data_IF_428374499932
#
_entry.id   IF_428374499932
#
_cell.length_a   1.000
_cell.length_b   1.000
_cell.length_c   1.000
_cell.angle_alpha   90.00
_cell.angle_beta   90.00
_cell.angle_gamma   90.00
#
_symmetry.space_group_name_H-M   'P 1'
#
loop_
_entity.id
_entity.type
_entity.pdbx_description
1 polymer ?
#
# COMPACT_ATOMS: atom_id res chain seq x y z
N UNK A 1 -34.02 20.91 25.62
CA UNK A 1 -32.56 19.94 25.96
C UNK A 1 -31.32 20.63 26.83
N UNK A 2 -31.39 20.29 28.12
CA UNK A 2 -30.27 20.48 28.85
C UNK A 2 -28.88 19.88 28.96
N UNK A 3 -28.16 20.22 27.38
CA UNK A 3 -27.12 19.55 27.46
C UNK A 3 -25.92 19.40 29.22
N UNK A 4 -26.11 18.07 28.81
CA UNK A 4 -25.29 18.07 30.44
C UNK A 4 -23.77 17.69 29.47
N UNK A 5 -22.69 18.26 31.08
CA UNK A 5 -21.89 17.99 30.27
C UNK A 5 -20.34 16.78 30.08
N UNK A 6 -21.44 15.73 30.50
CA UNK A 6 -20.88 14.49 30.34
C UNK A 6 -21.05 14.37 28.16
N UNK A 7 -22.51 15.00 27.95
CA UNK A 7 -22.37 15.27 26.48
C UNK A 7 -21.37 15.85 25.42
N UNK A 8 -20.87 16.96 25.90
CA UNK A 8 -20.12 17.73 25.30
C UNK A 8 -18.28 17.02 25.55
N UNK A 9 -18.17 16.14 26.47
CA UNK A 9 -17.33 14.97 26.42
C UNK A 9 -17.49 14.08 25.47
N UNK A 10 -18.43 13.62 25.46
CA UNK A 10 -19.05 12.70 24.82
C UNK A 10 -18.90 12.38 22.71
N UNK A 11 -19.18 13.93 22.58
CA UNK A 11 -18.97 14.20 21.58
C UNK A 11 -17.77 15.22 20.69
N UNK A 12 -16.78 15.20 21.88
CA UNK A 12 -15.41 15.90 21.50
C UNK A 12 -14.67 14.65 21.74
N UNK A 13 -14.63 13.42 22.24
CA UNK A 13 -14.61 11.96 21.86
C UNK A 13 -14.46 11.81 20.62
N UNK A 14 -16.16 11.76 20.35
CA UNK A 14 -16.47 11.36 18.74
C UNK A 14 -15.59 11.82 17.68
N UNK A 15 -15.20 13.16 18.03
CA UNK A 15 -14.91 14.19 16.95
C UNK A 15 -13.54 13.80 17.10
N UNK A 16 -12.39 13.47 17.91
CA UNK A 16 -11.24 13.20 18.18
C UNK A 16 -10.87 11.96 16.84
N UNK A 17 -12.04 11.05 17.17
CA UNK A 17 -11.90 9.55 16.73
C UNK A 17 -12.05 10.17 14.83
N UNK A 18 -12.96 10.62 14.20
CA UNK A 18 -13.39 10.66 13.14
C UNK A 18 -11.79 11.94 12.57
N UNK A 19 -11.12 12.52 13.14
CA UNK A 19 -10.17 12.81 12.99
C UNK A 19 -9.29 11.97 12.38
N UNK A 20 -9.01 11.08 14.02
CA UNK A 20 -7.70 9.99 13.56
C UNK A 20 -8.15 9.17 12.16
N UNK A 21 -9.39 9.13 12.19
CA UNK A 21 -9.50 8.12 11.00
C UNK A 21 -9.45 8.51 9.87
N UNK A 22 -9.39 9.55 9.18
CA UNK A 22 -9.00 10.37 8.16
C UNK A 22 -7.90 10.88 8.12
N UNK A 23 -6.97 10.65 9.44
CA UNK A 23 -5.75 10.95 9.16
C UNK A 23 -4.73 10.08 8.77
N UNK A 24 -5.36 8.41 8.92
CA UNK A 24 -4.18 7.15 8.69
C UNK A 24 -4.30 7.24 7.11
N UNK A 25 -3.30 6.36 6.63
CA UNK A 25 -3.04 6.31 5.42
C UNK A 25 -3.82 4.82 5.25
N UNK A 26 -4.12 5.09 4.01
CA UNK A 26 -5.17 3.50 3.60
C UNK A 26 -3.77 2.57 3.28
N UNK A 27 -4.45 1.12 3.84
CA UNK A 27 -3.85 0.22 3.52
C UNK A 27 -4.29 -0.58 2.15
N UNK A 28 -3.74 -0.95 1.28
CA UNK A 28 -4.80 -1.82 0.28
C UNK A 28 -3.50 -3.06 0.35
N UNK A 29 -4.14 -4.22 -0.11
CA UNK A 29 -4.09 -5.23 0.24
C UNK A 29 -4.17 -5.90 -1.63
N UNK A 30 -3.25 -6.07 -2.05
CA UNK A 30 -3.48 -6.37 -3.56
C UNK A 30 -2.87 -7.84 -3.53
N UNK A 31 -3.58 -8.98 -4.94
CA UNK A 31 -2.60 -10.14 -4.64
C UNK A 31 -2.08 -9.61 -6.18
N UNK A 32 -0.67 -10.28 -6.43
CA UNK A 32 -0.22 -9.92 -7.49
C UNK A 32 0.73 -11.44 -8.21
N UNK A 33 0.61 -11.76 -9.18
CA UNK A 33 0.69 -12.87 -9.34
C UNK A 33 2.53 -12.61 -10.02
N UNK A 34 3.16 -13.06 -9.32
CA UNK A 34 4.63 -13.19 -9.20
C UNK A 34 5.67 -14.11 -10.54
N UNK A 35 6.23 -13.48 -11.44
CA UNK A 35 7.14 -14.86 -12.09
C UNK A 35 8.17 -14.67 -12.02
N UNK A 36 8.43 -15.71 -11.17
CA UNK A 36 9.94 -15.83 -10.60
C UNK A 36 11.14 -16.53 -11.90
N UNK A 37 11.81 -15.94 -12.11
CA UNK A 37 12.64 -16.96 -13.38
C UNK A 37 13.85 -17.23 -12.32
N UNK A 38 14.24 -18.74 -12.66
CA UNK A 38 15.10 -19.37 -12.09
C UNK A 38 15.58 -19.73 -12.91
N UNK A 39 17.54 -19.98 -13.14
CA UNK A 39 18.40 -19.67 -13.61
C UNK A 39 18.67 -21.07 -12.85
N UNK A 40 18.76 -22.26 -13.84
CA UNK A 40 19.34 -23.47 -13.00
C UNK A 40 20.20 -24.37 -14.16
N UNK A 41 22.15 -24.06 -13.82
CA UNK A 41 22.77 -24.73 -14.97
C UNK A 41 23.36 -26.21 -14.74
N UNK A 42 22.53 -26.73 -15.62
CA UNK A 42 22.93 -28.25 -15.91
C UNK A 42 23.85 -29.00 -16.59
N UNK A 43 24.04 -30.15 -16.24
CA UNK A 43 25.31 -30.80 -17.30
C UNK A 43 24.73 -31.95 -17.99
N UNK A 44 24.46 -31.88 -19.14
CA UNK A 44 24.18 -32.88 -19.91
C UNK A 44 25.20 -33.30 -20.94
N UNK A 45 25.77 -34.78 -21.19
CA UNK A 45 26.81 -35.22 -21.46
C UNK A 45 27.95 -34.86 -22.09
N UNK A 46 28.40 -33.85 -20.49
CA UNK A 46 29.58 -33.18 -20.71
C UNK A 46 29.84 -31.79 -21.20
N UNK A 47 28.35 -31.10 -21.55
CA UNK A 47 28.49 -29.58 -22.14
C UNK A 47 27.62 -28.83 -20.84
N UNK A 48 27.72 -27.54 -20.44
CA UNK A 48 26.87 -26.73 -20.06
C UNK A 48 26.20 -26.18 -20.31
N UNK A 49 24.44 -26.85 -19.93
CA UNK A 49 23.26 -25.90 -20.70
C UNK A 49 23.02 -25.11 -19.79
N UNK A 50 22.37 -23.89 -19.80
CA UNK A 50 21.64 -22.93 -19.00
C UNK A 50 20.11 -22.93 -19.16
N UNK A 51 18.98 -23.67 -17.79
CA UNK A 51 17.54 -23.75 -18.57
C UNK A 51 16.81 -22.72 -17.38
N UNK A 52 16.30 -22.00 -18.45
CA UNK A 52 15.36 -21.21 -17.85
C UNK A 52 14.20 -21.56 -17.39
N UNK A 53 13.48 -22.02 -15.75
CA UNK A 53 12.05 -22.24 -15.37
C UNK A 53 11.08 -21.08 -15.00
N UNK A 54 10.47 -20.97 -15.80
CA UNK A 54 9.52 -19.66 -15.07
C UNK A 54 7.97 -20.19 -14.07
N UNK A 55 8.28 -20.19 -13.45
CA UNK A 55 7.09 -20.58 -12.24
C UNK A 55 6.57 -18.97 -11.85
N UNK A 56 5.14 -19.06 -11.58
CA UNK A 56 3.91 -18.41 -11.09
C UNK A 56 3.87 -18.31 -10.29
N UNK A 57 3.58 -17.68 -8.99
CA UNK A 57 3.18 -17.91 -7.70
C UNK A 57 2.00 -16.75 -7.24
N UNK A 58 1.52 -16.36 -6.97
CA UNK A 58 0.21 -15.79 -6.56
C UNK A 58 1.09 -15.38 -5.05
N UNK A 59 0.96 -13.96 -4.60
CA UNK A 59 1.65 -13.51 -3.57
C UNK A 59 1.05 -12.12 -3.11
N UNK A 60 0.34 -12.01 -2.01
CA UNK A 60 0.07 -11.02 -1.40
C UNK A 60 0.91 -10.11 -1.09
N UNK A 61 0.35 -9.17 -1.42
CA UNK A 61 1.23 -7.66 -1.33
C UNK A 61 0.73 -6.39 -0.49
N UNK A 62 0.83 -6.29 0.72
CA UNK A 62 0.26 -4.63 1.91
C UNK A 62 1.10 -3.49 1.22
N UNK A 63 0.33 -2.91 1.07
CA UNK A 63 1.41 -1.19 0.63
C UNK A 63 0.58 0.06 1.71
N UNK A 64 0.98 0.62 1.61
CA UNK A 64 0.27 1.95 2.28
C UNK A 64 0.57 3.00 1.18
N UNK A 65 -0.72 3.57 1.13
CA UNK A 65 -0.68 4.59 0.29
C UNK A 65 -0.36 5.64 1.09
N UNK A 66 0.11 6.71 0.64
CA UNK A 66 0.70 7.75 0.97
C UNK A 66 0.51 8.58 -0.61
N UNK A 67 -0.81 9.67 -0.32
CA UNK A 67 -1.14 10.73 -1.65
C UNK A 67 -0.23 11.78 -1.11
N UNK A 68 1.02 11.74 -2.13
CA UNK A 68 1.18 13.55 -1.84
C UNK A 68 0.09 14.49 -2.31
N UNK A 69 0.32 15.60 -1.31
CA UNK A 69 -0.82 16.78 -2.33
C UNK A 69 0.50 17.67 -2.80
N UNK A 70 -0.03 17.10 -4.20
CA UNK A 70 0.90 18.32 -5.53
C UNK A 70 -0.41 19.42 -5.31
N UNK A 71 0.54 20.26 -4.39
CA UNK A 71 -0.32 22.29 -4.76
C UNK A 71 0.37 22.29 -5.99
N UNK A 72 -0.59 22.91 -6.90
CA UNK A 72 -0.85 23.54 -8.30
C UNK A 72 0.00 25.43 -7.58
N UNK A 73 1.15 25.35 -7.88
CA UNK A 73 1.39 26.58 -7.55
C UNK A 73 1.47 27.50 -8.91
N UNK A 74 -0.34 27.65 -9.30
CA UNK A 74 0.12 28.58 -10.70
C UNK A 74 1.02 29.41 -10.67
N UNK A 75 1.61 29.79 -12.55
CA UNK A 75 3.15 30.60 -12.16
C UNK A 75 2.03 32.05 -12.39
N UNK A 76 2.51 32.96 -11.34
CA UNK A 76 1.62 34.15 -11.46
C UNK A 76 2.44 35.13 -12.37
N UNK A 77 1.48 35.27 -13.92
CA UNK A 77 3.12 36.32 -14.54
C UNK A 77 2.76 37.45 -14.59
N UNK A 78 3.59 38.40 -14.00
CA UNK A 78 4.06 39.39 -13.97
C UNK A 78 3.76 40.09 -15.04
#
# INVERSE_FOLDING_TARGET
MKQSPKFFLLASLLAALVILVACQPQVVTETVEVTRVVTETIVEEGETVEVTRVVTEVETVTETVVEERVEVVSPVVF
#
